data_IF_834222600996
#
_entry.id   IF_834222600996
#
_cell.length_a   1.000
_cell.length_b   1.000
_cell.length_c   1.000
_cell.angle_alpha   90.00
_cell.angle_beta   90.00
_cell.angle_gamma   90.00
#
_symmetry.space_group_name_H-M   'P 1'
#
loop_
_entity.id
_entity.type
_entity.pdbx_description
1 polymer ?
#
# COMPACT_ATOMS: atom_id res chain seq x y z
N UNK A 1 6.01 13.14 3.37
CA UNK A 1 5.41 13.54 1.96
C UNK A 1 5.90 11.74 1.43
N UNK A 2 4.71 11.52 1.03
CA UNK A 2 4.70 9.91 0.64
C UNK A 2 4.90 10.08 -1.17
N UNK A 3 5.79 9.55 -2.08
CA UNK A 3 5.84 9.41 -3.04
C UNK A 3 5.40 8.62 -3.42
N UNK A 4 3.80 8.98 -4.54
CA UNK A 4 3.24 7.98 -5.40
C UNK A 4 3.65 7.55 -6.86
N UNK A 5 4.44 6.19 -6.39
CA UNK A 5 4.81 5.50 -7.11
C UNK A 5 4.10 5.04 -8.10
N UNK A 6 2.64 4.78 -7.69
CA UNK A 6 1.74 3.84 -8.48
C UNK A 6 1.36 4.57 -10.06
N UNK A 7 1.91 6.58 -9.89
CA UNK A 7 1.88 6.77 -11.65
C UNK A 7 2.63 6.13 -12.20
N UNK A 8 3.43 5.60 -12.28
CA UNK A 8 4.66 5.49 -13.50
C UNK A 8 5.71 3.74 -12.71
N UNK A 9 5.27 3.07 -11.70
CA UNK A 9 5.29 1.62 -11.55
C UNK A 9 4.21 0.69 -11.75
N UNK A 10 4.28 -0.24 -12.24
CA UNK A 10 3.30 -1.17 -12.37
C UNK A 10 3.18 -2.36 -11.54
N UNK A 11 4.38 -2.38 -11.03
CA UNK A 11 4.78 -3.50 -9.59
C UNK A 11 4.08 -4.16 -9.03
N UNK A 12 4.07 -5.55 -8.52
CA UNK A 12 2.91 -5.75 -7.42
C UNK A 12 3.76 -6.08 -6.38
N UNK A 13 5.48 -5.42 -5.67
CA UNK A 13 5.76 -5.65 -4.59
C UNK A 13 7.13 -4.97 -4.97
N UNK A 14 7.78 -4.61 -3.44
CA UNK A 14 8.68 -3.73 -3.45
C UNK A 14 8.77 -3.81 -2.36
N UNK A 15 9.78 -2.22 -1.83
CA UNK A 15 9.91 -1.85 -0.82
C UNK A 15 10.04 -0.17 -0.23
N UNK A 16 9.68 -0.05 0.45
CA UNK A 16 9.66 1.38 1.05
C UNK A 16 10.15 1.54 2.43
N UNK A 17 10.53 2.86 2.74
CA UNK A 17 11.40 3.22 4.28
C UNK A 17 10.09 3.64 4.97
N UNK A 18 9.84 3.10 5.99
CA UNK A 18 9.23 3.41 7.52
C UNK A 18 9.31 4.90 7.82
N UNK A 19 8.51 6.14 7.79
CA UNK A 19 9.12 7.21 8.42
C UNK A 19 8.09 7.55 9.62
N UNK A 20 7.34 6.99 9.99
CA UNK A 20 5.98 6.90 11.12
C UNK A 20 5.16 5.56 11.18
N UNK A 21 4.86 5.54 12.85
CA UNK A 21 4.07 4.62 13.26
C UNK A 21 3.73 4.68 14.53
N UNK A 22 1.90 5.24 13.59
CA UNK A 22 1.25 5.72 15.74
C UNK A 22 0.14 4.84 15.55
N UNK A 23 -0.06 4.57 16.56
CA UNK A 23 -1.24 4.30 17.07
C UNK A 23 -2.40 4.95 16.86
N UNK A 24 -4.02 4.37 16.54
CA UNK A 24 -5.15 4.69 16.22
C UNK A 24 -6.05 4.75 17.59
N UNK A 25 -7.37 4.94 17.60
CA UNK A 25 -8.29 5.12 18.51
C UNK A 25 -8.89 3.62 18.48
N UNK A 26 -9.33 3.18 16.98
CA UNK A 26 -10.02 2.28 16.95
C UNK A 26 -8.99 0.95 17.28
N UNK A 27 -7.59 1.01 17.93
CA UNK A 27 -6.65 -0.03 18.25
C UNK A 27 -5.87 -0.47 17.09
N UNK A 28 -5.91 -0.34 15.97
CA UNK A 28 -5.12 -0.10 14.69
C UNK A 28 -3.96 0.77 14.92
N UNK A 29 -3.21 0.56 13.76
CA UNK A 29 -2.01 1.53 13.58
C UNK A 29 -1.87 2.24 11.90
N UNK A 30 -1.42 3.35 11.83
CA UNK A 30 -1.26 4.51 10.94
C UNK A 30 0.42 4.27 10.69
N UNK A 31 0.60 3.67 9.16
CA UNK A 31 1.81 3.96 8.93
C UNK A 31 2.26 4.72 7.57
N UNK A 32 3.32 5.90 7.84
CA UNK A 32 3.64 6.66 6.69
C UNK A 32 5.23 6.35 6.27
N UNK A 33 4.72 6.06 5.11
CA UNK A 33 6.13 5.55 3.90
C UNK A 33 6.52 6.57 3.06
N UNK A 34 7.91 6.36 3.11
CA UNK A 34 8.81 7.30 1.86
C UNK A 34 7.82 7.09 0.47
N UNK A 35 7.48 6.27 0.07
CA UNK A 35 6.73 5.78 -0.80
C UNK A 35 5.64 4.72 -1.19
N UNK A 36 4.82 4.38 -1.92
CA UNK A 36 3.97 3.45 -2.10
C UNK A 36 3.66 3.44 -3.89
N UNK A 37 3.12 1.93 -4.06
CA UNK A 37 2.48 1.66 -4.78
C UNK A 37 1.02 1.48 -4.67
N UNK A 38 0.40 1.04 -3.63
CA UNK A 38 -1.06 1.25 -3.09
C UNK A 38 -1.71 2.80 -3.63
N UNK A 39 -2.81 2.60 -4.42
CA UNK A 39 -3.20 3.77 -5.42
C UNK A 39 -4.72 3.98 -3.69
N UNK A 40 -4.78 5.06 -3.20
CA UNK A 40 -5.99 5.27 -1.98
C UNK A 40 -7.00 5.67 -3.16
N UNK A 41 -8.12 5.18 -2.77
CA UNK A 41 -9.61 5.07 -3.44
C UNK A 41 -10.17 6.38 -4.15
N UNK A 42 -9.94 6.35 -5.64
CA UNK A 42 -11.20 7.46 -5.96
C UNK A 42 -11.46 6.75 -7.60
N UNK A 43 -12.21 7.64 -8.08
CA UNK A 43 -12.64 7.39 -9.47
C UNK A 43 -13.75 6.68 -9.00
N UNK A 44 -14.56 5.84 -8.39
CA UNK A 44 -15.41 4.99 -8.22
C UNK A 44 -14.86 3.19 -8.29
N UNK A 45 -13.36 3.34 -8.35
CA UNK A 45 -12.76 2.26 -8.26
C UNK A 45 -12.65 1.24 -6.41
N UNK A 46 -12.46 0.44 -6.29
CA UNK A 46 -11.81 0.29 -4.61
C UNK A 46 -11.14 0.58 -4.87
N UNK A 47 -10.39 0.90 -3.47
CA UNK A 47 -8.55 1.18 -2.91
C UNK A 47 -7.99 -0.74 -3.44
N UNK A 48 -6.13 0.07 -3.36
CA UNK A 48 -5.69 -1.52 -3.87
C UNK A 48 -5.65 -1.87 -2.10
N UNK A 49 -5.61 -3.32 -2.34
CA UNK A 49 -5.20 -4.07 -1.29
C UNK A 49 -3.87 -4.80 -0.91
N UNK A 50 -3.59 -5.58 0.10
CA UNK A 50 -2.23 -5.56 0.21
C UNK A 50 -1.72 -6.32 1.96
N UNK A 51 -0.50 -5.45 1.72
CA UNK A 51 0.08 -6.44 2.72
C UNK A 51 1.85 -5.33 3.00
N UNK A 52 2.05 -5.34 4.23
CA UNK A 52 3.25 -4.58 4.34
C UNK A 52 4.36 -5.42 5.36
N UNK A 53 4.63 -5.99 5.18
CA UNK A 53 5.64 -7.25 5.57
C UNK A 53 4.82 -8.04 6.09
N UNK A 54 3.60 -8.49 5.40
CA UNK A 54 3.07 -9.78 5.49
C UNK A 54 1.51 -8.95 6.44
N UNK A 55 1.85 -8.21 7.13
CA UNK A 55 0.48 -7.52 8.03
C UNK A 55 -0.44 -6.79 6.91
N UNK A 56 -1.77 -7.12 7.22
CA UNK A 56 -2.89 -6.61 6.04
C UNK A 56 -3.08 -5.49 5.71
N UNK A 57 -2.70 -4.83 4.96
CA UNK A 57 -3.33 -3.53 4.84
C UNK A 57 -4.68 -3.33 4.95
N UNK A 58 -5.77 -2.63 5.88
CA UNK A 58 -6.64 -2.91 5.94
C UNK A 58 -7.30 -1.50 5.46
N UNK A 59 -6.61 -0.16 5.43
CA UNK A 59 -7.26 1.10 4.80
C UNK A 59 -6.16 1.97 4.15
N UNK A 60 -6.17 2.61 3.09
CA UNK A 60 -5.59 3.68 2.67
C UNK A 60 -6.16 4.87 2.96
N UNK A 61 -5.44 5.79 3.74
CA UNK A 61 -6.41 7.23 4.18
C UNK A 61 -5.17 8.22 3.64
N UNK A 62 -5.74 9.18 2.41
CA UNK A 62 -4.75 10.53 2.37
C UNK A 62 -4.77 11.90 3.23
N UNK A 63 -3.69 12.19 3.75
CA UNK A 63 -3.47 12.75 4.43
C UNK A 63 -2.15 13.89 4.24
N UNK A 64 -3.00 15.14 3.64
CA UNK A 64 -2.35 16.39 3.39
C UNK A 64 -1.00 15.86 1.89
N UNK A 65 -0.05 15.46 2.02
CA UNK A 65 0.67 15.06 1.21
C UNK A 65 1.23 13.85 1.48
N UNK A 66 0.82 12.72 2.74
CA UNK A 66 1.07 11.88 2.57
C UNK A 66 -0.43 10.75 2.66
N UNK A 67 0.24 9.26 2.67
CA UNK A 67 -0.79 8.19 2.31
C UNK A 67 -0.37 7.35 3.42
N UNK A 68 -1.71 7.70 4.36
CA UNK A 68 -1.74 6.45 5.83
C UNK A 68 -2.01 5.58 5.07
N UNK A 69 -0.88 4.49 5.54
CA UNK A 69 -1.42 2.68 5.47
C UNK A 69 -1.61 2.11 6.50
N UNK A 70 -3.03 1.96 7.02
CA UNK A 70 -3.54 1.58 8.35
C UNK A 70 -3.54 0.07 8.18
N UNK A 71 -2.84 -0.57 9.07
CA UNK A 71 -2.72 -2.43 9.76
C UNK A 71 -2.87 -2.26 11.31
N UNK A 72 -3.21 -3.50 11.49
CA UNK A 72 -4.05 -3.85 12.59
C UNK A 72 -2.87 -3.97 13.46
N UNK A 73 -1.42 -4.24 13.14
CA UNK A 73 -0.12 -4.27 14.38
C UNK A 73 0.52 -3.66 13.50
N UNK A 74 1.23 -2.88 14.89
CA UNK A 74 2.66 -1.89 14.29
C UNK A 74 3.72 -2.57 13.57
N UNK A 75 4.24 -1.40 12.33
CA UNK A 75 5.49 -2.13 11.91
C UNK A 75 6.76 -1.47 12.75
N UNK A 76 7.90 -2.54 13.08
CA UNK A 76 9.33 -1.89 13.15
C UNK A 76 9.78 -0.98 12.45
N UNK A 77 10.30 0.20 12.94
CA UNK A 77 11.39 1.23 12.07
C UNK A 77 12.28 0.77 11.09
N UNK A 78 12.15 1.11 9.95
CA UNK A 78 13.11 1.22 8.79
C UNK A 78 12.26 0.07 7.32
N UNK A 79 13.49 -0.21 6.64
CA UNK A 79 12.46 -0.55 5.43
C UNK A 79 11.67 -2.02 5.32
N UNK A 80 10.68 -1.64 4.97
CA UNK A 80 9.41 -2.83 4.66
C UNK A 80 9.35 -2.81 3.34
N UNK A 81 8.85 -4.19 3.16
CA UNK A 81 7.94 -4.79 1.64
C UNK A 81 6.88 -5.22 1.77
N UNK A 82 6.55 -4.05 0.69
CA UNK A 82 5.05 -4.09 0.52
C UNK A 82 4.66 -5.33 -0.51
N UNK A 83 3.40 -5.52 -0.78
CA UNK A 83 3.18 -6.50 -1.92
C UNK A 83 1.53 -6.31 -2.17
N UNK A 84 0.88 -5.89 -3.85
CA UNK A 84 -0.79 -5.61 -3.52
C UNK A 84 -1.36 -7.57 -3.80
N UNK A 85 -2.34 -7.31 -3.25
CA UNK A 85 -2.88 -8.66 -3.63
C UNK A 85 -4.05 -8.54 -4.60
N UNK A 86 -3.77 -9.72 -5.03
CA UNK A 86 -4.57 -10.09 -6.84
C UNK A 86 -5.91 -9.58 -6.41
N UNK A 87 -6.78 -8.75 -7.40
CA UNK A 87 -7.97 -8.13 -7.25
C UNK A 87 -8.04 -6.72 -7.37
N UNK A 88 -6.40 -5.82 -7.57
CA UNK A 88 -6.95 -4.36 -7.87
C UNK A 88 -6.91 -4.42 -9.63
N UNK A 89 -7.49 -3.13 -9.82
CA UNK A 89 -7.69 -2.46 -11.36
C UNK A 89 -6.50 -3.62 -12.06
N UNK A 90 -5.48 -3.51 -11.52
CA UNK A 90 -3.90 -3.51 -12.17
C UNK A 90 -3.19 -4.66 -11.79
N UNK A 91 -4.41 -5.64 -11.61
CA UNK A 91 -3.64 -7.65 -11.70
C UNK A 91 -4.35 -7.54 -12.51
N UNK A 92 -5.45 -7.32 -12.96
CA UNK A 92 -6.51 -7.47 -14.02
C UNK A 92 -6.07 -7.24 -15.23
N UNK A 93 -4.97 -6.40 -15.60
CA UNK A 93 -4.52 -6.33 -16.77
C UNK A 93 -3.51 -7.14 -17.05
N UNK A 94 -2.55 -7.39 -15.90
CA UNK A 94 -1.39 -8.29 -15.96
C UNK A 94 -1.20 -10.20 -16.64
N UNK A 95 -2.92 -10.22 -16.34
CA UNK A 95 -2.94 -11.87 -17.17
C UNK A 95 -3.61 -11.66 -18.57
N UNK A 96 -2.57 -12.19 -19.48
CA UNK A 96 -1.92 -13.44 -19.98
C UNK A 96 -1.02 -13.43 -20.49
N UNK A 97 -0.35 -14.39 -20.19
CA UNK A 97 1.08 -14.91 -21.00
C UNK A 97 0.27 -14.97 -22.20
N UNK A 98 0.83 -15.96 -23.07
CA UNK A 98 -0.16 -16.29 -24.25
C UNK A 98 0.10 -18.37 -23.90
N UNK A 99 -0.95 -18.43 -23.86
CA UNK A 99 -0.73 -20.14 -24.14
C UNK A 99 0.58 -20.57 -25.46
N UNK A 100 0.90 -21.19 -24.60
CA UNK A 100 1.69 -21.91 -25.56
C UNK A 100 0.97 -23.47 -25.89
#
# INVERSE_FOLDING_TARGET
>A
MTERRYYYSDELQGQAQLLDCRPLEDGNHALVLDGTLFHPQGGGQPADGGSLNGEPLLRLAPHGDDILHVVARPQPPGRLRWRLTAGCARCMRAGTPPAI
#
